data_IF_501157191091
#
_entry.id   IF_501157191091
#
_cell.length_a   1.000
_cell.length_b   1.000
_cell.length_c   1.000
_cell.angle_alpha   90.00
_cell.angle_beta   90.00
_cell.angle_gamma   90.00
#
_symmetry.space_group_name_H-M   'P 1'
#
loop_
_entity.id
_entity.type
_entity.pdbx_description
1 polymer ?
#
# COMPACT_ATOMS: atom_id res chain seq x y z
N UNK A 1 5.74 -3.06 3.69
CA UNK A 1 6.09 -3.01 2.71
C UNK A 1 6.75 -3.21 1.67
N UNK A 2 7.87 -4.25 1.99
CA UNK A 2 8.67 -4.78 1.30
C UNK A 2 7.35 -6.34 0.76
N UNK A 3 6.32 -6.58 0.81
CA UNK A 3 5.48 -7.77 0.55
C UNK A 3 5.17 -6.83 -0.99
N UNK A 4 4.60 -5.40 -0.61
CA UNK A 4 3.80 -4.72 -1.64
C UNK A 4 5.10 -4.77 -2.58
N UNK A 5 6.52 -4.19 -2.71
CA UNK A 5 7.06 -4.35 -3.78
C UNK A 5 7.31 -5.36 -3.91
N UNK A 6 7.37 -6.60 -3.70
CA UNK A 6 7.41 -8.37 -4.74
C UNK A 6 6.01 -8.60 -4.70
N UNK A 7 4.56 -7.88 -4.38
CA UNK A 7 3.62 -8.04 -5.23
C UNK A 7 3.83 -7.04 -6.78
N UNK A 8 4.11 -6.27 -6.96
CA UNK A 8 4.26 -5.13 -7.95
C UNK A 8 5.33 -5.98 -8.76
N UNK A 9 6.69 -6.20 -8.12
CA UNK A 9 7.80 -6.96 -9.14
C UNK A 9 7.45 -8.23 -9.75
N UNK A 10 6.16 -8.99 -9.33
CA UNK A 10 5.77 -9.64 -10.08
C UNK A 10 4.83 -9.79 -10.72
N UNK A 11 3.52 -8.45 -10.77
CA UNK A 11 2.76 -8.15 -11.48
C UNK A 11 3.65 -7.55 -12.53
N UNK A 12 4.80 -6.79 -12.66
CA UNK A 12 5.11 -6.10 -13.44
C UNK A 12 6.25 -7.02 -14.47
N UNK A 13 6.25 -8.34 -13.98
CA UNK A 13 6.95 -9.54 -14.81
C UNK A 13 6.13 -10.08 -15.47
N UNK A 14 5.14 -10.37 -14.45
CA UNK A 14 4.00 -10.65 -15.35
C UNK A 14 3.45 -9.95 -16.83
N UNK A 15 3.57 -8.87 -16.72
CA UNK A 15 3.19 -7.75 -17.72
C UNK A 15 3.73 -7.55 -18.61
N UNK A 16 5.58 -7.40 -18.33
CA UNK A 16 6.59 -7.83 -19.44
C UNK A 16 6.13 -9.07 -20.10
N UNK A 17 6.15 -10.53 -19.32
CA UNK A 17 6.05 -11.20 -20.55
C UNK A 17 5.27 -11.24 -21.49
N UNK A 18 3.90 -10.30 -21.16
CA UNK A 18 3.18 -10.11 -22.44
C UNK A 18 3.07 -9.38 -23.03
N UNK A 19 3.78 -8.18 -22.74
CA UNK A 19 4.23 -6.75 -23.08
C UNK A 19 5.61 -6.41 -23.13
N UNK A 20 6.51 -6.58 -23.71
CA UNK A 20 7.64 -6.52 -23.09
C UNK A 20 8.07 -4.94 -23.70
N UNK A 21 7.62 -4.56 -24.24
CA UNK A 21 7.75 -3.13 -24.85
C UNK A 21 7.32 -2.16 -23.54
N UNK A 22 6.31 -2.52 -22.54
CA UNK A 22 6.39 -1.78 -21.74
C UNK A 22 7.89 -1.71 -20.40
N UNK A 23 8.29 -0.86 -20.38
CA UNK A 23 9.97 -0.69 -19.74
C UNK A 23 9.50 -0.77 -18.52
N UNK A 24 8.72 -0.36 -17.25
CA UNK A 24 8.50 -0.78 -16.32
C UNK A 24 6.70 -0.77 -15.69
N UNK A 25 6.40 -0.33 -14.71
CA UNK A 25 4.89 -0.17 -14.08
C UNK A 25 4.88 1.51 -13.93
N UNK A 26 3.42 1.80 -14.34
CA UNK A 26 3.81 2.82 -14.32
C UNK A 26 3.06 3.37 -12.65
N UNK A 27 3.42 4.57 -12.24
CA UNK A 27 3.06 5.23 -11.04
C UNK A 27 1.95 6.26 -10.98
N UNK A 28 1.18 6.52 -9.92
CA UNK A 28 0.37 7.81 -9.66
C UNK A 28 1.09 9.22 -8.57
N UNK A 29 1.23 10.13 -9.61
CA UNK A 29 2.00 10.81 -8.28
C UNK A 29 0.61 11.81 -7.67
N UNK A 30 0.15 10.96 -6.12
CA UNK A 30 -0.87 11.77 -5.67
C UNK A 30 -0.60 13.26 -5.50
N UNK A 31 0.68 13.53 -5.19
CA UNK A 31 0.37 15.43 -5.38
C UNK A 31 -0.04 16.00 -6.20
N UNK A 32 0.26 15.46 -7.05
CA UNK A 32 -0.47 16.02 -8.83
C UNK A 32 -2.13 16.24 -8.37
N UNK A 33 -2.60 15.13 -8.09
CA UNK A 33 -4.26 15.32 -8.00
C UNK A 33 -4.58 15.82 -6.39
N UNK A 34 -3.81 16.40 -5.98
CA UNK A 34 -4.31 17.15 -4.60
C UNK A 34 -5.04 17.68 -4.44
N UNK A 35 -5.80 17.57 -3.75
CA UNK A 35 -7.06 19.34 -3.52
C UNK A 35 -6.22 20.64 -2.76
N UNK A 36 -5.10 19.86 -2.40
CA UNK A 36 -4.35 21.40 -2.28
C UNK A 36 -3.39 21.77 -2.97
N UNK A 37 -3.49 22.39 -3.49
CA UNK A 37 -2.56 22.95 -5.34
C UNK A 37 -2.01 22.17 -5.77
N UNK A 38 -2.68 20.86 -5.69
CA UNK A 38 -2.38 20.05 -7.24
C UNK A 38 -2.58 20.15 -8.35
N UNK A 39 -1.79 19.82 -9.44
CA UNK A 39 -1.72 20.24 -10.91
C UNK A 39 -3.13 19.76 -11.52
N UNK A 40 -3.54 18.54 -11.15
CA UNK A 40 -4.42 18.18 -11.78
C UNK A 40 -6.25 17.67 -11.04
N UNK A 41 -5.79 18.16 -9.87
CA UNK A 41 -6.56 18.10 -8.81
C UNK A 41 -8.17 18.36 -9.47
N UNK A 42 -8.33 19.28 -10.28
CA UNK A 42 -9.52 20.18 -10.86
C UNK A 42 -10.01 19.63 -12.24
N UNK A 43 -8.89 19.36 -13.04
CA UNK A 43 -8.77 19.08 -14.61
C UNK A 43 -10.04 17.14 -14.87
N UNK A 44 -10.75 17.87 -15.44
CA UNK A 44 -11.63 16.76 -16.17
C UNK A 44 -10.97 15.89 -17.00
N UNK A 45 -9.61 15.95 -17.58
CA UNK A 45 -8.88 15.73 -18.33
C UNK A 45 -7.67 14.90 -17.91
N UNK A 46 -7.12 15.58 -17.16
CA UNK A 46 -5.67 15.03 -16.84
C UNK A 46 -5.60 14.47 -15.29
N UNK A 47 -6.46 14.79 -14.70
CA UNK A 47 -6.68 14.13 -13.32
C UNK A 47 -6.78 12.21 -13.19
N UNK A 48 -6.10 11.67 -12.19
CA UNK A 48 -5.87 10.51 -12.42
C UNK A 48 -7.53 9.58 -12.05
N UNK A 49 -8.32 10.52 -11.13
CA UNK A 49 -9.84 10.48 -11.43
C UNK A 49 -10.77 10.80 -12.71
N UNK A 50 -10.28 11.29 -13.91
CA UNK A 50 -10.86 11.65 -14.84
C UNK A 50 -11.15 10.23 -15.62
N UNK A 51 -12.56 10.69 -17.30
CA UNK A 51 -13.11 9.67 -17.67
C UNK A 51 -11.63 8.71 -18.59
N UNK A 52 -10.25 10.28 -18.95
CA UNK A 52 -9.21 9.48 -19.28
C UNK A 52 -8.77 8.61 -18.51
N UNK A 53 -8.79 8.37 -17.80
CA UNK A 53 -7.92 7.47 -16.48
C UNK A 53 -8.58 6.12 -15.62
N UNK A 54 -9.03 6.58 -14.33
CA UNK A 54 -9.75 5.28 -13.36
C UNK A 54 -10.96 6.13 -13.24
N UNK A 55 -11.69 6.96 -13.99
CA UNK A 55 -13.07 6.97 -13.98
C UNK A 55 -13.66 7.61 -12.32
N UNK A 56 -14.90 8.17 -12.14
CA UNK A 56 -14.86 9.42 -11.20
C UNK A 56 -14.05 8.68 -9.79
N UNK A 57 -13.81 9.64 -9.19
CA UNK A 57 -13.42 9.64 -7.60
C UNK A 57 -14.25 8.82 -6.36
N UNK A 58 -15.56 9.04 -7.23
CA UNK A 58 -16.57 8.21 -6.70
C UNK A 58 -17.87 8.44 -7.46
N UNK A 59 -18.01 6.58 -7.33
CA UNK A 59 -18.95 5.50 -7.86
C UNK A 59 -20.20 6.02 -8.52
N UNK A 60 -20.76 5.67 -9.36
CA UNK A 60 -22.20 5.96 -9.69
C UNK A 60 -23.27 5.31 -8.63
N UNK A 61 -23.98 6.53 -7.90
CA UNK A 61 -24.80 6.25 -7.08
C UNK A 61 -26.05 5.34 -7.12
N UNK A 62 -26.33 5.78 -8.49
CA UNK A 62 -27.95 4.90 -9.37
C UNK A 62 -27.48 3.86 -9.28
N UNK A 63 -25.85 3.34 -9.98
CA UNK A 63 -25.50 2.19 -10.01
C UNK A 63 -24.66 1.47 -8.65
N UNK A 64 -25.20 1.72 -7.61
CA UNK A 64 -24.63 1.06 -5.94
C UNK A 64 -23.17 1.51 -5.80
N UNK A 65 -22.69 2.51 -6.08
CA UNK A 65 -21.26 3.46 -6.25
C UNK A 65 -20.36 2.53 -7.69
N UNK A 66 -20.94 1.18 -8.12
CA UNK A 66 -19.89 1.46 -9.02
C UNK A 66 -18.96 2.19 -9.97
N UNK A 67 -17.89 1.76 -10.82
CA UNK A 67 -16.89 2.70 -11.52
C UNK A 67 -17.73 2.80 -12.86
N UNK A 68 -18.52 3.28 -13.45
CA UNK A 68 -19.04 3.11 -14.41
C UNK A 68 -18.41 4.08 -15.70
N UNK A 69 -17.42 4.89 -15.40
CA UNK A 69 -16.52 6.09 -16.49
C UNK A 69 -15.10 5.57 -16.15
N UNK A 70 -14.18 5.88 -17.00
CA UNK A 70 -13.00 5.62 -17.29
C UNK A 70 -12.38 4.42 -17.96
N UNK A 71 -11.19 4.30 -18.13
CA UNK A 71 -10.35 3.32 -18.91
C UNK A 71 -10.82 2.12 -17.94
N UNK A 72 -11.33 2.01 -17.12
CA UNK A 72 -11.86 0.27 -16.03
C UNK A 72 -13.01 0.70 -15.77
N UNK A 73 -13.91 1.46 -16.32
CA UNK A 73 -15.19 1.35 -16.66
C UNK A 73 -15.83 0.19 -16.14
N UNK A 74 -16.88 -0.31 -15.43
CA UNK A 74 -17.34 -1.84 -15.16
C UNK A 74 -15.89 -2.95 -14.66
N UNK A 75 -14.69 -2.55 -14.30
CA UNK A 75 -14.12 -3.23 -14.21
C UNK A 75 -14.74 -4.67 -13.08
N UNK A 76 -14.69 -5.89 -13.86
CA UNK A 76 -15.12 -6.43 -13.12
C UNK A 76 -14.62 -7.28 -11.44
N UNK A 77 -15.80 -7.84 -10.27
CA UNK A 77 -15.21 -8.46 -9.37
C UNK A 77 -15.56 -9.61 -9.02
N UNK A 78 -14.84 -10.88 -9.60
CA UNK A 78 -15.08 -11.90 -9.75
C UNK A 78 -15.89 -12.83 -8.33
N UNK A 79 -16.37 -13.51 -8.86
CA UNK A 79 -17.27 -14.62 -7.97
C UNK A 79 -15.46 -15.29 -7.12
N UNK A 80 -16.08 -15.52 -5.79
CA UNK A 80 -15.21 -16.72 -5.15
C UNK A 80 -15.49 -17.87 -5.47
N UNK A 81 -14.13 -18.20 -5.78
CA UNK A 81 -14.10 -19.94 -6.32
C UNK A 81 -13.36 -20.81 -5.17
N UNK A 82 -14.34 -21.00 -4.33
CA UNK A 82 -13.90 -22.27 -3.35
C UNK A 82 -13.43 -23.41 -3.73
N UNK A 83 -12.89 -23.77 -4.84
CA UNK A 83 -12.33 -24.83 -5.75
C UNK A 83 -10.78 -24.11 -5.70
N UNK A 84 -10.59 -23.06 -6.70
CA UNK A 84 -9.54 -22.70 -7.10
C UNK A 84 -9.25 -22.09 -5.67
N UNK A 85 -9.67 -21.45 -4.57
CA UNK A 85 -9.16 -20.96 -3.12
C UNK A 85 -9.17 -21.90 -2.21
N UNK A 86 -9.65 -23.78 -2.64
CA UNK A 86 -9.55 -24.37 -1.35
C UNK A 86 -8.21 -24.44 -0.68
N UNK A 87 -7.13 -24.04 -1.19
CA UNK A 87 -5.27 -24.32 -0.56
C UNK A 87 -5.57 -22.80 0.06
N UNK A 88 -6.84 -22.15 0.25
CA UNK A 88 -6.43 -20.58 0.92
C UNK A 88 -7.78 -20.29 1.87
N UNK A 89 -8.42 -21.04 2.01
CA UNK A 89 -9.56 -20.90 2.72
C UNK A 89 -9.31 -20.72 3.97
N UNK A 90 -8.71 -20.86 4.76
CA UNK A 90 -8.05 -20.56 6.46
C UNK A 90 -7.98 -19.13 6.25
N UNK A 91 -6.83 -18.47 5.54
CA UNK A 91 -6.89 -17.25 5.38
C UNK A 91 -7.74 -16.39 4.44
N UNK A 92 -8.30 -16.67 3.56
CA UNK A 92 -9.31 -15.49 2.45
C UNK A 92 -10.77 -16.93 2.28
N UNK A 93 -11.66 -16.56 2.11
CA UNK A 93 -13.18 -17.58 1.81
C UNK A 93 -14.10 -16.31 1.26
N UNK A 94 -13.70 -15.04 0.55
CA UNK A 94 -14.63 -14.43 -0.30
C UNK A 94 -15.90 -13.56 0.70
N UNK A 95 -16.72 -12.80 0.46
CA UNK A 95 -17.80 -12.33 1.42
C UNK A 95 -18.59 -13.22 1.61
N UNK A 96 -19.19 -13.84 2.90
CA UNK A 96 -19.91 -14.09 3.62
C UNK A 96 -21.21 -14.05 3.02
N UNK A 97 -21.84 -13.07 2.67
CA UNK A 97 -23.19 -12.40 1.82
C UNK A 97 -23.14 -12.14 1.01
N UNK A 98 -22.50 -12.22 0.02
CA UNK A 98 -22.14 -12.08 -1.65
C UNK A 98 -22.06 -12.82 -2.44
N UNK A 99 -20.86 -14.09 -2.16
CA UNK A 99 -19.86 -14.53 -2.80
C UNK A 99 -18.83 -13.79 -3.48
N UNK A 100 -18.86 -12.19 -3.46
CA UNK A 100 -17.67 -12.01 -4.74
C UNK A 100 -16.55 -12.12 -3.76
N UNK A 101 -15.10 -12.06 -4.63
CA UNK A 101 -14.25 -11.77 -3.92
C UNK A 101 -13.58 -10.49 -3.32
N UNK A 102 -14.05 -10.58 -1.93
CA UNK A 102 -13.98 -9.35 -1.41
C UNK A 102 -14.20 -9.94 -0.10
N UNK A 103 -13.11 -8.99 1.30
CA UNK A 103 -13.48 -9.24 2.38
C UNK A 103 -14.62 -9.77 3.06
N UNK A 104 -14.42 -11.05 4.39
CA UNK A 104 -15.59 -11.94 4.56
C UNK A 104 -16.38 -10.75 5.04
N UNK A 105 -16.58 -9.85 5.89
CA UNK A 105 -16.95 -8.46 6.41
C UNK A 105 -17.74 -7.71 5.26
N UNK A 106 -17.30 -7.45 3.77
CA UNK A 106 -17.96 -6.53 3.15
C UNK A 106 -19.23 -7.02 2.15
N UNK A 107 -20.33 -6.30 2.59
CA UNK A 107 -21.78 -6.48 2.02
C UNK A 107 -21.99 -6.16 0.84
N UNK A 108 -20.70 -5.79 -0.01
CA UNK A 108 -21.20 -5.25 -1.37
C UNK A 108 -21.22 -6.16 -2.14
N UNK A 109 -22.54 -5.87 -2.92
CA UNK A 109 -23.25 -7.04 -3.78
C UNK A 109 -23.17 -6.65 -5.75
N UNK A 110 -21.86 -5.61 -5.60
CA UNK A 110 -21.98 -4.79 -6.94
C UNK A 110 -20.92 -5.99 -7.73
N UNK A 111 -21.34 -6.22 -8.59
CA UNK A 111 -20.29 -6.99 -9.40
C UNK A 111 -19.08 -6.99 -10.05
N UNK A 112 -19.08 -5.24 -10.09
CA UNK A 112 -17.93 -4.58 -10.49
C UNK A 112 -17.34 -3.52 -9.61
N UNK A 113 -15.79 -2.95 -9.76
CA UNK A 113 -15.34 -2.03 -9.00
C UNK A 113 -16.22 -0.51 -8.32
N UNK A 114 -16.44 -0.84 -6.86
CA UNK A 114 -17.25 0.25 -6.26
C UNK A 114 -16.13 1.03 -5.60
N UNK A 115 -16.73 2.57 -5.92
CA UNK A 115 -16.26 3.58 -5.18
C UNK A 115 -17.31 4.17 -3.83
N UNK A 116 -17.43 4.21 -2.83
CA UNK A 116 -18.80 4.77 -2.04
C UNK A 116 -18.58 6.41 -1.75
N UNK A 117 -19.72 7.31 -1.37
CA UNK A 117 -19.33 8.46 -0.61
C UNK A 117 -19.08 8.73 0.14
N UNK A 118 -18.50 9.46 0.80
CA UNK A 118 -17.38 10.35 1.93
C UNK A 118 -18.21 10.67 2.67
N UNK A 119 -19.54 10.47 2.94
CA UNK A 119 -20.50 11.18 3.60
C UNK A 119 -20.49 10.80 5.30
N UNK A 120 -19.67 9.58 5.33
CA UNK A 120 -19.20 9.22 6.73
C UNK A 120 -18.43 9.43 7.51
N UNK A 121 -17.60 10.38 6.99
CA UNK A 121 -15.69 11.07 7.15
C UNK A 121 -16.01 12.41 7.31
N UNK A 122 -15.82 13.08 9.19
CA UNK A 122 -15.78 13.89 9.77
C UNK A 122 -14.77 15.01 8.62
N UNK A 123 -13.89 14.82 7.74
CA UNK A 123 -13.37 15.18 6.74
C UNK A 123 -13.28 14.40 5.31
N UNK A 124 -14.42 14.91 4.24
CA UNK A 124 -14.73 14.32 3.21
C UNK A 124 -13.79 15.04 2.21
N UNK A 125 -12.96 15.84 2.59
CA UNK A 125 -11.91 16.42 1.59
C UNK A 125 -11.25 15.48 0.70
N UNK A 126 -10.29 15.72 -0.77
CA UNK A 126 -10.01 14.79 -1.36
C UNK A 126 -8.33 14.44 -0.93
N UNK A 127 -7.93 13.83 -1.91
CA UNK A 127 -6.44 13.98 -1.86
C UNK A 127 -5.78 14.88 -1.24
N UNK A 128 -5.15 14.70 0.03
CA UNK A 128 -4.41 16.45 0.45
C UNK A 128 -2.91 16.32 0.70
N UNK A 129 -2.35 15.15 -0.10
CA UNK A 129 -1.13 14.76 -0.21
C UNK A 129 0.07 16.04 -0.91
N UNK A 130 0.60 16.59 -0.19
CA UNK A 130 1.45 17.84 -0.84
C UNK A 130 3.27 17.28 -1.06
N UNK A 131 3.62 17.84 -2.68
CA UNK A 131 5.04 17.27 -3.10
C UNK A 131 6.05 17.38 -1.73
N UNK A 132 5.94 18.29 -0.67
CA UNK A 132 6.83 18.70 0.12
C UNK A 132 6.64 18.15 1.36
N UNK A 133 5.23 16.94 1.24
CA UNK A 133 5.31 15.88 2.41
C UNK A 133 5.90 14.15 1.58
N UNK A 134 5.65 14.10 0.40
CA UNK A 134 6.83 12.90 -0.36
C UNK A 134 7.66 13.21 -0.34
N UNK A 135 8.33 14.42 -0.64
CA UNK A 135 10.00 14.85 -0.41
C UNK A 135 10.74 14.73 1.03
N UNK A 136 9.99 14.70 2.05
CA UNK A 136 10.04 14.66 3.24
C UNK A 136 10.50 13.24 3.53
N UNK A 137 9.93 12.18 3.39
CA UNK A 137 10.00 10.83 3.44
C UNK A 137 10.71 10.50 2.63
N UNK A 138 11.40 10.85 1.21
CA UNK A 138 12.12 10.54 0.06
C UNK A 138 13.52 10.83 0.98
N UNK A 139 13.37 11.65 1.98
CA UNK A 139 15.26 12.51 2.51
C UNK A 139 15.43 11.90 3.43
N UNK A 140 17.15 11.28 3.28
CA UNK A 140 17.70 10.89 4.57
C UNK A 140 18.39 11.41 5.33
N UNK A 141 18.16 12.82 5.10
CA UNK A 141 18.10 14.26 6.27
C UNK A 141 17.28 14.05 7.39
N UNK A 142 16.09 14.03 6.74
CA UNK A 142 15.02 13.48 8.39
C UNK A 142 14.94 12.10 8.13
N UNK A 143 14.85 11.47 7.20
CA UNK A 143 14.23 9.79 7.69
C UNK A 143 15.67 8.96 7.54
N UNK A 144 16.00 8.43 9.27
CA UNK A 144 16.83 7.91 9.03
C UNK A 144 17.36 6.37 8.59
N UNK A 145 16.47 6.01 9.00
CA UNK A 145 15.67 4.29 8.92
C UNK A 145 15.12 3.93 8.57
N UNK A 146 14.51 2.87 7.96
CA UNK A 146 13.66 2.06 6.91
C UNK A 146 12.37 2.13 7.69
N UNK A 147 12.37 1.83 8.88
CA UNK A 147 11.17 2.18 9.92
C UNK A 147 10.52 3.11 10.30
N UNK A 148 11.53 4.41 10.02
CA UNK A 148 10.91 5.76 10.06
C UNK A 148 10.36 6.26 8.56
N UNK A 149 10.95 5.51 7.82
CA UNK A 149 10.64 5.38 6.28
C UNK A 149 8.97 5.07 6.26
N UNK A 150 9.06 3.76 6.48
CA UNK A 150 7.76 3.38 6.93
C UNK A 150 6.67 4.15 7.84
N UNK A 151 7.12 4.37 8.77
CA UNK A 151 6.07 5.34 9.93
C UNK A 151 5.80 6.83 9.18
N UNK A 152 6.44 7.09 8.07
CA UNK A 152 6.41 8.39 7.59
C UNK A 152 5.70 8.00 6.14
N UNK A 153 5.63 7.06 5.74
CA UNK A 153 4.58 6.83 4.35
C UNK A 153 3.09 6.19 5.17
N UNK A 154 3.28 5.23 5.95
CA UNK A 154 2.27 4.59 6.57
C UNK A 154 1.97 4.96 8.02
N UNK A 155 0.45 4.81 8.65
CA UNK A 155 0.58 4.34 9.93
C UNK A 155 -0.44 3.89 10.47
N UNK A 156 -0.63 2.86 11.52
CA UNK A 156 -1.42 1.77 11.91
C UNK A 156 -3.06 2.47 11.48
N UNK A 157 -4.16 2.09 10.49
CA UNK A 157 -5.28 2.26 10.82
C UNK A 157 -5.75 2.09 12.40
N UNK A 158 -4.82 1.99 13.67
CA UNK A 158 -4.94 1.22 14.62
C UNK A 158 -4.88 2.05 15.80
N UNK A 159 -4.58 3.74 15.37
CA UNK A 159 -4.67 5.06 16.24
C UNK A 159 -5.91 5.26 16.37
N UNK A 160 -6.22 5.22 17.02
CA UNK A 160 -7.69 5.40 17.14
C UNK A 160 -8.33 6.86 17.80
N UNK A 161 -7.32 7.25 17.82
CA UNK A 161 -6.57 8.88 18.65
C UNK A 161 -6.54 9.91 17.36
N UNK A 162 -5.91 9.98 16.13
CA UNK A 162 -5.38 10.92 16.10
C UNK A 162 -6.85 11.69 14.30
N UNK A 163 -7.50 12.10 14.72
CA UNK A 163 -7.71 12.75 13.91
C UNK A 163 -7.71 14.35 13.38
N UNK A 164 -7.16 14.12 11.57
CA UNK A 164 -7.30 13.12 11.37
C UNK A 164 -6.18 12.45 11.54
N UNK A 165 -5.66 11.22 11.33
CA UNK A 165 -4.46 10.51 11.56
C UNK A 165 -2.94 11.42 10.56
N UNK A 166 -2.24 10.82 11.06
CA UNK A 166 -0.94 11.47 10.36
C UNK A 166 0.47 10.43 10.01
N UNK A 167 0.71 10.64 9.15
CA UNK A 167 2.61 9.80 9.11
C UNK A 167 3.30 10.25 10.06
N UNK A 168 4.43 9.92 10.90
CA UNK A 168 5.19 10.50 12.07
C UNK A 168 6.99 10.81 11.05
N UNK A 169 7.43 11.61 11.73
CA UNK A 169 8.95 12.18 11.30
C UNK A 169 9.27 12.60 12.33
N UNK A 170 10.75 12.58 12.14
CA UNK A 170 11.70 13.43 13.40
C UNK A 170 12.66 14.61 12.75
N UNK A 171 12.20 15.03 13.16
CA UNK A 171 13.52 16.75 12.70
C UNK A 171 13.98 16.81 14.08
N UNK A 172 15.28 16.96 14.14
CA UNK A 172 16.28 17.37 15.40
C UNK A 172 15.38 17.31 16.63
N UNK A 173 15.32 15.88 17.09
CA UNK A 173 14.74 15.29 18.42
C UNK A 173 13.40 15.60 18.51
N UNK A 174 12.67 16.67 17.78
CA UNK A 174 11.20 16.73 17.55
C UNK A 174 10.15 15.54 16.72
N UNK A 175 8.84 15.10 16.83
CA UNK A 175 8.07 14.46 16.39
C UNK A 175 7.04 14.99 15.56
N UNK A 176 7.38 15.57 14.10
CA UNK A 176 5.95 16.08 13.25
C UNK A 176 5.39 15.02 12.71
N UNK A 177 4.24 15.54 11.82
CA UNK A 177 3.09 15.22 11.51
C UNK A 177 3.39 15.49 9.58
N UNK A 178 3.06 14.04 8.90
CA UNK A 178 2.89 14.56 7.31
C UNK A 178 1.08 13.92 7.06
N UNK A 179 0.74 14.39 6.01
CA UNK A 179 -0.69 14.07 5.60
C UNK A 179 -0.16 12.55 5.16
N UNK A 180 -1.71 11.57 5.33
CA UNK A 180 -1.05 10.20 5.12
C UNK A 180 -1.09 9.89 3.80
N UNK A 181 0.44 8.96 3.67
CA UNK A 181 0.63 8.78 1.89
C UNK A 181 -0.42 7.51 1.52
N UNK A 182 0.16 6.57 1.96
CA UNK A 182 -0.67 5.16 1.87
C UNK A 182 -2.39 5.00 2.63
N UNK A 183 -2.29 5.10 3.48
CA UNK A 183 -3.77 5.11 3.95
C UNK A 183 -4.74 6.07 3.40
N UNK A 184 -4.33 7.24 3.43
CA UNK A 184 -5.19 8.43 2.75
C UNK A 184 -5.40 7.75 1.61
N UNK A 185 -5.31 7.13 0.52
CA UNK A 185 -5.76 6.28 -0.73
C UNK A 185 -6.77 5.27 -0.20
N UNK A 186 -6.27 4.44 0.00
CA UNK A 186 -7.34 3.41 0.79
C UNK A 186 -8.50 3.92 0.86
N UNK A 187 -8.28 5.00 2.39
CA UNK A 187 -9.50 5.67 2.75
C UNK A 187 -10.47 6.31 2.15
N UNK A 188 -10.24 7.34 1.06
CA UNK A 188 -10.30 8.45 0.62
C UNK A 188 -11.07 7.70 -0.66
N UNK A 189 -10.46 6.93 -1.84
CA UNK A 189 -10.69 6.86 -3.18
C UNK A 189 -11.78 5.17 -2.59
N UNK A 190 -11.94 4.45 -2.04
CA UNK A 190 -12.60 3.21 -1.42
C UNK A 190 -13.68 3.90 -0.85
N UNK A 191 -13.36 4.84 0.27
CA UNK A 191 -14.72 5.08 1.80
C UNK A 191 -15.25 3.88 2.23
N UNK A 192 -15.27 4.06 3.55
CA UNK A 192 -16.07 3.37 4.74
C UNK A 192 -17.23 4.28 5.42
N UNK A 193 -17.90 3.59 4.98
CA UNK A 193 -19.31 4.11 5.50
C UNK A 193 -19.63 3.40 7.24
N UNK A 194 -19.14 4.17 7.70
CA UNK A 194 -19.01 3.98 9.17
C UNK A 194 -20.18 3.25 9.96
N UNK A 195 -21.75 3.70 9.34
CA UNK A 195 -22.91 3.43 9.65
C UNK A 195 -23.54 1.69 9.60
N UNK A 196 -22.77 1.26 8.38
CA UNK A 196 -23.23 0.53 7.64
C UNK A 196 -21.92 -0.45 7.43
N UNK A 197 -20.71 0.05 7.70
CA UNK A 197 -19.38 -0.80 7.34
C UNK A 197 -19.77 -1.17 5.63
N UNK A 198 -20.29 -0.69 5.10
CA UNK A 198 -19.96 -0.99 3.48
C UNK A 198 -18.51 -0.33 3.36
N UNK A 199 -17.56 -0.73 2.37
CA UNK A 199 -16.62 -0.32 1.78
C UNK A 199 -16.04 -0.09 0.80
N UNK A 200 -15.68 0.60 -0.08
CA UNK A 200 -15.28 0.30 -1.60
C UNK A 200 -14.44 -0.47 -1.61
N UNK A 201 -14.14 -1.13 -2.76
CA UNK A 201 -13.15 -2.65 -3.38
C UNK A 201 -11.74 -1.93 -2.73
N UNK A 202 -11.48 -0.60 -2.86
CA UNK A 202 -9.82 -0.05 -2.89
C UNK A 202 -9.85 0.47 -1.29
N UNK A 203 -10.54 0.01 -0.12
CA UNK A 203 -10.55 0.92 1.10
C UNK A 203 -11.11 -0.92 1.55
N UNK A 204 -11.40 -1.62 1.20
CA UNK A 204 -11.33 -3.43 1.48
C UNK A 204 -9.95 -3.69 1.19
N UNK A 205 -8.96 -3.41 2.99
CA UNK A 205 -7.37 -3.81 2.48
C UNK A 205 -7.00 -5.39 2.16
N UNK A 206 -8.26 -6.09 2.65
CA UNK A 206 -7.84 -7.65 2.12
C UNK A 206 -7.80 -7.91 0.60
N UNK A 207 -9.00 -7.04 -0.05
CA UNK A 207 -8.80 -7.03 -1.94
C UNK A 207 -8.71 -5.84 -2.29
N UNK A 208 -7.95 -4.83 -2.02
CA UNK A 208 -7.87 -3.67 -2.26
C UNK A 208 -7.60 -3.90 -3.90
N UNK A 209 -6.26 -4.70 -4.08
CA UNK A 209 -6.11 -4.72 -5.87
C UNK A 209 -7.03 -4.96 -6.69
N UNK A 210 -8.46 -5.28 -6.09
CA UNK A 210 -9.50 -5.46 -7.03
C UNK A 210 -10.06 -4.13 -8.12
N UNK A 211 -9.18 -2.99 -6.82
CA UNK A 211 -9.74 -1.33 -8.07
C UNK A 211 -8.14 -1.55 -8.60
N UNK A 212 -7.92 -0.86 -9.88
CA UNK A 212 -7.03 -1.49 -11.01
C UNK A 212 -6.19 -0.10 -10.30
N UNK A 213 -6.18 1.19 -9.61
CA UNK A 213 -5.85 2.01 -8.85
C UNK A 213 -4.25 1.65 -7.84
N UNK A 214 -5.08 0.69 -7.47
CA UNK A 214 -3.77 -0.12 -6.45
C UNK A 214 -2.72 -0.31 -7.07
N UNK A 215 -2.12 -0.53 -8.40
CA UNK A 215 -0.99 -0.97 -8.72
C UNK A 215 -0.19 0.33 -8.91
N UNK A 216 -1.10 1.76 -9.46
CA UNK A 216 -0.60 3.14 -9.89
C UNK A 216 -0.30 3.50 -8.30
N UNK A 217 -0.88 3.43 -7.07
CA UNK A 217 -0.80 3.87 -5.60
C UNK A 217 0.38 3.41 -5.14
N UNK A 218 0.53 1.64 -5.25
CA UNK A 218 1.70 1.00 -4.73
C UNK A 218 2.81 1.37 -5.28
N UNK A 219 2.88 1.41 -6.50
CA UNK A 219 3.31 1.68 -7.00
C UNK A 219 4.36 3.19 -6.94
N UNK A 220 3.64 3.99 -6.63
CA UNK A 220 4.98 5.39 -6.35
C UNK A 220 4.90 5.34 -4.89
N UNK A 221 4.45 4.84 -3.74
CA UNK A 221 4.88 4.80 -2.61
C UNK A 221 6.28 3.60 -2.77
N UNK A 222 6.06 2.94 -3.13
CA UNK A 222 7.61 1.91 -3.81
C UNK A 222 8.59 2.58 -4.37
N UNK A 223 8.05 3.57 -5.73
CA UNK A 223 9.37 4.49 -6.06
C UNK A 223 9.54 5.65 -5.18
N UNK A 224 8.73 6.23 -3.27
CA UNK A 224 9.35 6.47 -2.35
C UNK A 224 10.11 6.03 -1.78
N UNK A 225 10.06 5.02 -1.64
CA UNK A 225 10.85 4.30 -0.97
C UNK A 225 12.26 4.13 -1.70
N UNK A 226 12.62 3.73 -3.35
CA UNK A 226 13.71 3.70 -3.43
C UNK A 226 14.14 5.21 -3.55
N UNK A 227 13.45 6.49 -3.91
CA UNK A 227 14.41 7.41 -3.87
C UNK A 227 15.13 7.61 -2.54
N UNK A 228 14.49 7.35 -0.91
CA UNK A 228 15.07 7.91 0.04
C UNK A 228 16.15 6.49 0.48
N UNK A 229 16.02 5.12 -0.44
CA UNK A 229 17.50 4.68 -0.29
C UNK A 229 18.57 4.95 -1.03
N UNK A 230 18.26 5.53 -2.28
CA UNK A 230 19.02 6.23 -3.23
C UNK A 230 19.78 7.39 -2.08
N UNK A 231 19.14 8.21 -1.39
CA UNK A 231 19.36 9.68 -1.46
C UNK A 231 20.14 9.09 0.28
N UNK A 232 19.54 7.87 0.74
CA UNK A 232 20.56 7.00 1.98
C UNK A 232 21.94 6.35 1.48
N UNK A 233 21.98 5.93 0.52
CA UNK A 233 23.27 5.31 0.21
C UNK A 233 24.18 6.67 -0.75
N UNK A 234 23.13 7.43 -1.20
CA UNK A 234 24.46 8.67 -1.53
C UNK A 234 24.96 9.32 0.14
N UNK A 235 24.22 9.56 0.76
CA UNK A 235 25.00 9.94 2.34
C UNK A 235 26.10 9.05 2.88
N UNK A 236 25.41 7.79 2.93
CA UNK A 236 26.09 6.56 3.37
C UNK A 236 26.43 5.22 2.73
N UNK A 237 27.20 4.68 1.94
CA UNK A 237 27.32 3.59 0.82
C UNK A 237 26.92 2.23 1.90
N UNK A 238 27.46 2.17 3.14
CA UNK A 238 27.27 1.02 3.81
C UNK A 238 25.57 0.62 4.22
N UNK A 239 25.18 1.48 4.14
CA UNK A 239 24.06 1.30 4.65
C UNK A 239 23.20 0.24 3.41
N UNK A 240 23.62 0.21 2.39
CA UNK A 240 22.88 -0.92 1.35
C UNK A 240 23.91 -2.42 1.50
N UNK A 241 24.90 -2.54 2.59
CA UNK A 241 25.55 -3.29 3.02
C UNK A 241 24.35 -5.02 2.91
N UNK A 242 24.38 -5.93 3.12
CA UNK A 242 23.95 -7.07 3.06
C UNK A 242 23.43 -7.50 4.82
N UNK A 243 24.13 -6.89 5.42
CA UNK A 243 24.16 -6.93 6.83
C UNK A 243 23.50 -5.81 7.06
N UNK A 244 22.96 -4.71 6.84
CA UNK A 244 22.42 -3.44 7.35
C UNK A 244 21.21 -2.96 6.84
N UNK A 245 21.01 -3.10 5.57
CA UNK A 245 19.66 -3.38 4.80
C UNK A 245 19.03 -1.91 5.23
N UNK A 246 19.99 -0.55 5.63
CA UNK A 246 19.29 0.55 6.15
C UNK A 246 18.41 0.72 7.36
N UNK A 247 19.37 -0.32 8.15
CA UNK A 247 18.84 -0.46 9.31
C UNK A 247 17.60 -0.84 9.59
N UNK A 248 16.93 -2.44 8.86
CA UNK A 248 15.80 -2.65 8.98
C UNK A 248 15.88 -3.60 10.11
N UNK A 249 14.53 -3.73 11.18
CA UNK A 249 15.09 -4.11 12.12
C UNK A 249 15.52 -5.66 11.98
N UNK A 250 15.92 -6.12 12.74
CA UNK A 250 16.80 -7.49 12.74
C UNK A 250 16.49 -8.26 14.13
N UNK A 251 16.08 -7.71 14.97
CA UNK A 251 15.58 -8.69 16.06
C UNK A 251 14.57 -7.54 16.74
N UNK A 252 13.10 -8.55 17.53
CA UNK A 252 12.26 -8.23 18.39
C UNK A 252 13.06 -7.11 19.47
N UNK A 253 12.80 -5.91 19.31
CA UNK A 253 12.94 -4.80 20.48
C UNK A 253 12.45 -5.17 22.29
N UNK A 254 13.03 -4.99 23.06
CA UNK A 254 12.94 -5.68 24.53
C UNK A 254 11.73 -4.76 24.70
N UNK A 255 11.63 -3.76 24.54
CA UNK A 255 10.20 -3.06 24.31
C UNK A 255 8.97 -2.54 23.20
N UNK A 256 7.74 -2.61 23.74
CA UNK A 256 6.62 -2.36 22.81
C UNK A 256 7.07 -1.21 21.68
N UNK A 257 8.19 -0.25 21.96
CA UNK A 257 8.74 1.00 21.24
C UNK A 257 10.39 0.38 20.89
N UNK A 258 10.07 1.26 19.49
CA UNK A 258 11.49 0.77 18.73
C UNK A 258 12.38 1.49 19.62
N UNK A 259 13.65 1.18 18.45
CA UNK A 259 14.93 2.43 18.83
C UNK A 259 14.45 3.88 18.49
N UNK A 260 13.46 4.14 17.64
CA UNK A 260 12.95 5.48 17.33
C UNK A 260 11.64 5.68 18.27
N UNK A 261 11.41 5.49 18.99
CA UNK A 261 10.75 5.55 20.30
C UNK A 261 9.05 5.23 19.56
N UNK A 262 8.51 4.45 18.77
CA UNK A 262 7.38 4.27 17.98
C UNK A 262 6.80 3.10 18.75
N UNK A 263 5.48 2.87 19.14
CA UNK A 263 4.93 1.66 18.83
C UNK A 263 5.35 0.63 18.40
N UNK A 264 5.98 -0.10 18.57
CA UNK A 264 6.42 -1.66 17.61
C UNK A 264 4.77 -2.51 17.62
N UNK A 265 4.00 -2.65 17.16
CA UNK A 265 3.01 -3.53 16.99
C UNK A 265 3.45 -4.78 16.49
N UNK A 266 4.04 -5.18 16.90
CA UNK A 266 4.30 -6.70 16.41
C UNK A 266 4.52 -6.73 15.06
N UNK A 267 5.98 -6.50 14.70
CA UNK A 267 5.95 -6.60 13.25
C UNK A 267 6.84 -7.35 12.92
N UNK A 268 7.38 -7.53 11.44
CA UNK A 268 7.84 -8.42 11.09
C UNK A 268 9.40 -8.03 10.79
N UNK A 269 10.19 -8.66 10.79
CA UNK A 269 11.66 -8.80 11.21
C UNK A 269 12.35 -9.22 9.73
N UNK A 270 13.74 -8.88 10.01
CA UNK A 270 14.28 -8.95 8.28
C UNK A 270 14.19 -9.99 7.85
N UNK A 271 14.59 -11.36 8.85
CA UNK A 271 14.75 -12.55 8.61
C UNK A 271 13.31 -13.44 8.52
N UNK A 272 12.19 -13.01 8.30
CA UNK A 272 10.67 -13.18 8.75
C UNK A 272 10.51 -14.08 7.31
N UNK A 273 9.45 -14.83 7.02
CA UNK A 273 9.12 -15.38 5.82
C UNK A 273 8.34 -14.25 4.88
N UNK A 274 8.23 -13.43 4.26
CA UNK A 274 7.37 -12.47 3.54
C UNK A 274 6.38 -12.95 2.85
N UNK A 275 6.83 -14.11 1.66
CA UNK A 275 6.25 -14.41 0.59
C UNK A 275 6.88 -15.98 0.48
N UNK A 276 6.18 -16.67 0.11
CA UNK A 276 6.73 -18.33 -0.12
C UNK A 276 6.30 -18.22 -1.75
N UNK A 277 7.78 -19.52 -2.22
CA UNK A 277 7.48 -19.66 -3.77
C UNK A 277 6.71 -20.36 -4.18
N UNK A 278 6.01 -21.15 -2.91
CA UNK A 278 4.64 -22.11 -3.09
C UNK A 278 3.72 -20.95 -2.72
N UNK A 279 3.49 -19.74 -2.54
CA UNK A 279 2.67 -19.34 -1.94
C UNK A 279 2.85 -18.04 -1.61
N UNK A 280 2.17 -16.72 -2.44
CA UNK A 280 2.06 -15.42 -2.49
C UNK A 280 1.97 -14.45 -1.28
N UNK A 281 1.33 -14.96 -0.14
CA UNK A 281 0.89 -14.70 0.86
C UNK A 281 1.07 -15.40 2.39
N UNK A 282 2.45 -14.80 3.48
CA UNK A 282 2.40 -15.91 4.66
C UNK A 282 0.71 -14.92 5.06
N UNK A 283 0.01 -16.13 6.36
CA UNK A 283 -0.64 -15.63 6.82
C UNK A 283 -0.24 -14.43 6.82
N UNK A 284 -0.80 -13.20 7.44
CA UNK A 284 -0.87 -12.02 8.38
C UNK A 284 -2.34 -12.40 9.03
N UNK A 285 -2.60 -12.81 10.13
CA UNK A 285 -3.54 -13.02 10.80
C UNK A 285 -3.87 -11.29 11.47
N UNK A 286 -3.98 -10.22 10.72
CA UNK A 286 -4.80 -9.60 10.89
C UNK A 286 -6.20 -9.15 11.69
N UNK A 287 -6.90 -9.81 10.72
CA UNK A 287 -8.51 -9.51 11.67
C UNK A 287 -9.64 -10.86 11.74
N UNK A 288 -8.78 -11.75 12.03
CA UNK A 288 -9.64 -13.05 12.44
C UNK A 288 -9.86 -12.96 14.03
N UNK A 289 -10.80 -13.40 14.74
CA UNK A 289 -10.82 -13.68 16.39
C UNK A 289 -9.80 -14.75 16.78
N UNK A 290 -8.68 -14.07 17.35
CA UNK A 290 -7.51 -15.09 18.06
C UNK A 290 -6.51 -14.22 16.87
N UNK A 291 -6.34 -13.21 16.24
CA UNK A 291 -5.58 -12.54 15.91
C UNK A 291 -4.32 -12.14 16.67
N UNK A 292 -3.83 -12.96 16.76
CA UNK A 292 -2.05 -12.29 17.77
C UNK A 292 -1.38 -12.56 16.42
N UNK A 293 -0.88 -10.86 16.57
CA UNK A 293 -0.02 -10.70 15.14
C UNK A 293 1.24 -11.42 14.98
N UNK A 294 1.34 -12.42 14.71
CA UNK A 294 1.97 -12.98 14.85
C UNK A 294 2.73 -13.29 13.22
N UNK A 295 3.95 -12.84 12.73
CA UNK A 295 4.94 -13.03 11.67
C UNK A 295 5.32 -14.08 11.56
N UNK A 296 5.74 -14.85 10.63
CA UNK A 296 5.75 -16.21 10.33
C UNK A 296 7.47 -16.04 11.09
N UNK A 297 7.48 -16.68 11.61
CA UNK A 297 9.18 -17.32 12.21
C UNK A 297 9.76 -17.48 11.03
N UNK A 298 11.34 -17.59 11.57
CA UNK A 298 12.56 -17.87 10.74
C UNK A 298 12.35 -18.35 9.16
N UNK A 299 12.99 -18.06 8.36
CA UNK A 299 12.65 -18.77 6.85
C UNK A 299 12.58 -20.26 6.99
N UNK A 300 11.41 -20.02 6.86
CA UNK A 300 10.57 -21.80 6.27
C UNK A 300 10.83 -22.29 5.03
N UNK A 301 12.02 -23.18 4.76
CA UNK A 301 12.35 -23.59 3.17
C UNK A 301 11.25 -23.39 2.40
N UNK A 302 12.02 -22.43 1.19
CA UNK A 302 11.59 -22.03 0.21
C UNK A 302 10.59 -20.71 0.29
N UNK A 303 10.86 -19.66 1.31
CA UNK A 303 10.28 -18.75 1.53
C UNK A 303 11.26 -17.15 0.86
N UNK A 304 11.14 -16.35 0.63
CA UNK A 304 11.55 -15.06 0.27
C UNK A 304 11.22 -14.21 1.86
N UNK A 305 12.21 -13.86 1.97
CA UNK A 305 12.63 -13.13 3.47
C UNK A 305 12.41 -11.69 2.96
N UNK A 306 12.22 -10.50 3.88
CA UNK A 306 12.42 -9.05 4.02
C UNK A 306 13.88 -8.96 3.30
N UNK A 307 15.01 -9.56 4.27
CA UNK A 307 16.15 -9.72 3.27
C UNK A 307 16.13 -9.88 1.98
N UNK A 308 15.52 -10.78 1.40
CA UNK A 308 15.78 -11.48 -0.12
C UNK A 308 14.99 -10.53 -0.85
N UNK A 309 14.27 -9.66 -0.17
CA UNK A 309 13.56 -8.66 -1.17
C UNK A 309 14.07 -7.51 -1.29
N UNK A 310 14.92 -7.37 0.12
CA UNK A 310 15.01 -5.76 -0.41
C UNK A 310 17.00 -5.71 -1.19
N UNK A 311 17.64 -7.34 -0.86
CA UNK A 311 18.58 -7.53 -1.40
C UNK A 311 18.14 -7.59 -3.24
N UNK A 312 17.35 -8.06 -3.66
CA UNK A 312 17.09 -8.11 -5.16
C UNK A 312 16.33 -6.96 -5.69
N UNK A 313 16.21 -6.28 -4.83
CA UNK A 313 15.39 -5.01 -5.20
C UNK A 313 16.03 -3.80 -4.93
N UNK A 314 16.89 -3.79 -4.90
CA UNK A 314 17.72 -2.49 -3.68
C UNK A 314 18.18 -1.51 -5.29
N UNK A 315 18.60 -0.21 -5.08
CA UNK A 315 18.79 0.84 -6.35
C UNK A 315 20.03 -0.07 -6.87
N UNK A 316 19.95 -0.22 -8.29
CA UNK A 316 20.81 -0.05 -9.57
C UNK A 316 20.99 -2.12 -9.26
N UNK A 317 20.37 -3.08 -8.57
CA UNK A 317 19.77 -4.27 -8.88
C UNK A 317 18.84 -4.92 -9.52
N UNK A 318 17.57 -4.44 -9.61
CA UNK A 318 16.53 -4.78 -10.10
C UNK A 318 16.78 -4.18 -11.82
N UNK A 319 16.05 -4.85 -12.95
CA UNK A 319 16.50 -4.84 -13.95
C UNK A 319 15.32 -4.22 -14.27
N UNK A 320 14.30 -4.31 -13.81
CA UNK A 320 12.52 -3.54 -13.80
C UNK A 320 12.42 -3.00 -12.30
N UNK A 321 11.30 -2.13 -12.53
CA UNK A 321 10.92 -1.26 -11.63
C UNK A 321 11.89 0.37 -10.79
N UNK A 322 11.28 1.06 -11.41
CA UNK A 322 11.79 2.24 -11.66
C UNK A 322 13.44 2.63 -12.57
N UNK A 323 13.31 3.20 -13.68
CA UNK A 323 14.65 3.59 -13.74
C UNK A 323 15.26 4.83 -12.88
N UNK A 324 15.89 4.59 -12.10
CA UNK A 324 16.95 5.78 -11.51
C UNK A 324 17.90 5.99 -11.73
N UNK A 325 18.18 5.40 -13.08
CA UNK A 325 19.38 5.71 -14.10
C UNK A 325 19.61 7.32 -13.51
N UNK A 326 20.46 7.74 -12.36
CA UNK A 326 21.84 9.19 -12.69
C UNK A 326 22.12 9.55 -14.26
#
# INVERSE_FOLDING_TARGET
>A
MTFHRFLLLEIERTLLSIRPEFKALPYWDMALDSAIGGKYAMSDEDSIFSPKFFGSYTGNPSENYAVTDGSFAYWPVSQFNSTEYAPYADVYNGSETTGFNRKYTNPSNVSFVARFDKSGYSNPDPIMLLEANTNICANYAFIKTWEQWQNCVEIDVASKNANPPYGIYSVQGTQTTVPWFHAQAHLKIGSLQLATGFMGDFMDVTTSINDPIFLFHHTNIDRNNMKWQMDAEAQNATLADDNVLWDFPIVLPNSNISSTGFPVNLGCWLQDSEVSYRFPFTPLEVFGPGAELECPGSAVNGTYTHKDILRLSKPGQSTNVYDTNM
#
